data_IF_411408955500
#
_entry.id   IF_411408955500
#
_cell.length_a   1.000
_cell.length_b   1.000
_cell.length_c   1.000
_cell.angle_alpha   90.00
_cell.angle_beta   90.00
_cell.angle_gamma   90.00
#
_symmetry.space_group_name_H-M   'P 1'
#
loop_
_entity.id
_entity.type
_entity.pdbx_description
1 polymer ?
#
# COMPACT_ATOMS: atom_id res chain seq x y z
N UNK A 1 -63.80 20.23 -32.75
CA UNK A 1 -63.29 18.65 -32.95
C UNK A 1 -61.97 18.13 -31.92
N UNK A 2 -62.49 17.53 -30.85
CA UNK A 2 -62.57 16.11 -30.74
C UNK A 2 -61.85 15.26 -30.84
N UNK A 3 -61.24 15.02 -29.60
CA UNK A 3 -60.35 13.71 -29.27
C UNK A 3 -59.03 13.79 -29.99
N UNK A 4 -57.70 13.11 -29.21
CA UNK A 4 -57.85 12.13 -28.44
C UNK A 4 -56.39 12.14 -27.62
N UNK A 5 -56.46 11.84 -26.20
CA UNK A 5 -55.79 11.86 -25.26
C UNK A 5 -55.12 9.95 -25.41
N UNK A 6 -54.06 9.41 -25.40
CA UNK A 6 -52.93 8.32 -25.71
C UNK A 6 -51.76 8.00 -24.42
N UNK A 7 -52.75 7.71 -22.95
CA UNK A 7 -51.67 7.00 -22.43
C UNK A 7 -50.81 5.61 -22.59
N UNK A 8 -50.06 6.05 -22.92
CA UNK A 8 -49.21 4.44 -23.20
C UNK A 8 -48.41 4.01 -21.68
N UNK A 9 -49.09 3.49 -21.03
CA UNK A 9 -48.00 2.42 -20.03
C UNK A 9 -47.72 1.29 -20.64
N UNK A 10 -46.02 0.90 -20.02
CA UNK A 10 -45.40 -0.21 -20.49
C UNK A 10 -44.50 -0.44 -19.13
N UNK A 11 -45.18 -1.08 -18.54
CA UNK A 11 -44.83 -2.32 -17.97
C UNK A 11 -43.11 -3.09 -17.64
N UNK A 12 -42.95 -2.68 -16.41
CA UNK A 12 -41.91 -3.40 -15.85
C UNK A 12 -41.76 -4.48 -15.81
N UNK A 13 -40.56 -4.84 -16.78
CA UNK A 13 -39.75 -6.38 -16.76
C UNK A 13 -38.82 -6.50 -15.64
N UNK A 14 -39.34 -7.73 -14.64
CA UNK A 14 -38.26 -7.97 -13.64
C UNK A 14 -37.62 -8.84 -14.16
N UNK A 15 -36.35 -9.37 -14.74
CA UNK A 15 -35.81 -10.35 -15.15
C UNK A 15 -35.31 -10.97 -13.54
N UNK A 16 -35.21 -12.11 -12.47
CA UNK A 16 -34.71 -12.39 -11.89
C UNK A 16 -34.56 -13.59 -12.82
N UNK A 17 -33.09 -14.22 -12.54
CA UNK A 17 -32.46 -15.37 -12.93
C UNK A 17 -31.37 -15.70 -11.79
N UNK A 18 -31.84 -16.64 -11.02
CA UNK A 18 -30.98 -17.37 -10.00
C UNK A 18 -30.11 -18.33 -10.42
N UNK A 19 -29.10 -18.33 -9.42
CA UNK A 19 -28.59 -19.93 -9.03
C UNK A 19 -27.18 -19.90 -10.16
N UNK A 20 -25.74 -19.95 -9.43
CA UNK A 20 -24.75 -20.07 -9.84
C UNK A 20 -24.16 -20.77 -8.54
N UNK A 21 -24.05 -21.09 -7.87
CA UNK A 21 -22.34 -21.91 -6.72
C UNK A 21 -21.93 -22.59 -7.74
N UNK A 22 -20.63 -22.00 -7.56
CA UNK A 22 -19.44 -22.69 -8.00
C UNK A 22 -18.57 -23.30 -6.42
N UNK A 23 -18.40 -24.37 -6.45
CA UNK A 23 -17.94 -24.92 -5.33
C UNK A 23 -16.47 -24.85 -4.98
N UNK A 24 -15.72 -24.48 -4.16
CA UNK A 24 -14.15 -24.45 -3.98
C UNK A 24 -13.77 -25.87 -3.33
N UNK A 25 -12.92 -25.34 -4.27
CA UNK A 25 -11.73 -27.34 -4.69
C UNK A 25 -10.77 -26.85 -3.42
N UNK A 26 -11.01 -27.01 -2.40
CA UNK A 26 -9.78 -27.38 -1.66
C UNK A 26 -8.47 -28.30 -2.29
N UNK A 27 -7.01 -28.18 -2.29
CA UNK A 27 -6.19 -28.54 -2.36
C UNK A 27 -5.26 -28.74 -1.21
N UNK A 28 -5.65 -30.09 -0.87
CA UNK A 28 -4.93 -30.90 0.26
C UNK A 28 -3.28 -30.73 0.13
N UNK A 29 -2.66 -30.85 1.19
CA UNK A 29 -1.06 -30.71 1.21
C UNK A 29 -0.70 -31.75 1.20
N UNK A 30 0.68 -31.97 0.31
CA UNK A 30 1.47 -33.35 0.06
C UNK A 30 2.51 -32.97 1.06
N UNK A 31 1.95 -34.23 2.24
CA UNK A 31 3.23 -34.96 3.36
C UNK A 31 4.58 -35.28 2.61
N UNK A 32 5.15 -34.51 2.54
CA UNK A 32 6.66 -34.49 2.67
C UNK A 32 7.47 -35.74 3.72
N UNK A 33 7.79 -37.11 3.50
CA UNK A 33 8.61 -38.03 4.31
C UNK A 33 9.59 -37.79 4.83
N UNK A 34 10.03 -37.54 6.35
CA UNK A 34 10.78 -37.84 7.04
C UNK A 34 11.87 -39.22 6.33
N UNK A 35 13.07 -38.65 6.27
CA UNK A 35 14.11 -39.67 6.15
C UNK A 35 15.07 -39.71 7.42
N UNK A 36 14.45 -41.03 8.25
CA UNK A 36 15.49 -41.77 9.42
C UNK A 36 16.63 -41.94 8.57
N UNK A 37 17.94 -41.40 9.66
CA UNK A 37 19.52 -42.02 9.34
C UNK A 37 19.79 -42.27 10.62
N UNK A 38 19.78 -43.53 11.11
CA UNK A 38 20.71 -44.39 11.99
C UNK A 38 21.86 -43.69 12.37
N UNK A 39 21.66 -43.69 14.07
CA UNK A 39 22.88 -43.88 15.16
C UNK A 39 23.91 -44.50 14.42
N UNK A 40 25.05 -44.15 14.41
CA UNK A 40 26.53 -44.73 14.51
C UNK A 40 27.14 -43.81 15.55
N UNK A 41 27.31 -44.53 17.07
CA UNK A 41 28.34 -43.60 17.69
C UNK A 41 29.87 -43.70 17.34
N UNK A 42 30.23 -42.51 17.29
CA UNK A 42 32.02 -42.99 17.52
C UNK A 42 32.38 -41.71 18.19
N UNK A 43 32.61 -41.48 19.11
CA UNK A 43 33.38 -40.53 20.30
C UNK A 43 34.69 -40.24 19.69
N UNK A 44 35.14 -38.90 19.30
CA UNK A 44 36.71 -38.13 19.88
C UNK A 44 36.79 -37.05 19.65
N UNK A 45 36.65 -36.19 21.11
CA UNK A 45 37.74 -34.83 21.87
C UNK A 45 37.31 -33.44 20.58
N UNK A 46 36.78 -32.46 21.13
CA UNK A 46 37.31 -31.13 21.26
C UNK A 46 37.92 -30.54 19.56
N UNK A 47 36.79 -29.91 19.65
CA UNK A 47 37.37 -28.11 18.85
C UNK A 47 35.66 -27.49 19.23
N UNK A 48 35.54 -26.99 20.32
CA UNK A 48 34.62 -25.81 20.58
C UNK A 48 34.88 -24.49 19.55
N UNK A 49 34.22 -24.87 17.97
CA UNK A 49 34.21 -23.58 17.96
C UNK A 49 32.46 -22.57 18.12
N UNK A 50 33.19 -21.69 19.49
CA UNK A 50 32.20 -20.94 19.35
C UNK A 50 31.66 -20.68 17.67
N UNK A 51 30.25 -20.94 17.65
CA UNK A 51 29.25 -20.69 16.96
C UNK A 51 29.20 -18.99 17.19
N UNK A 52 29.80 -18.22 16.82
CA UNK A 52 29.13 -16.41 16.40
C UNK A 52 27.89 -16.93 15.85
N UNK A 53 26.71 -16.86 16.90
CA UNK A 53 25.85 -16.62 16.13
C UNK A 53 25.76 -15.13 16.40
N UNK A 54 25.64 -15.27 14.60
CA UNK A 54 25.38 -14.26 14.02
C UNK A 54 23.93 -13.40 14.52
N UNK A 55 23.48 -12.42 15.27
CA UNK A 55 22.26 -11.93 15.79
C UNK A 55 21.90 -11.33 14.80
N UNK A 56 21.46 -12.05 13.67
CA UNK A 56 20.48 -11.12 12.46
C UNK A 56 19.23 -10.50 13.35
N UNK A 57 19.76 -9.64 13.53
CA UNK A 57 18.05 -9.01 13.96
C UNK A 57 17.65 -8.82 12.73
N UNK A 58 16.21 -9.87 12.52
CA UNK A 58 15.35 -9.71 11.70
C UNK A 58 15.13 -7.94 11.71
N UNK A 59 15.37 -7.60 10.17
CA UNK A 59 15.20 -6.05 9.90
C UNK A 59 13.77 -5.59 10.37
N UNK A 60 13.29 -4.59 11.02
CA UNK A 60 12.24 -4.26 11.58
C UNK A 60 11.81 -3.09 10.04
N UNK A 61 10.40 -3.63 9.48
CA UNK A 61 10.05 -2.87 8.40
C UNK A 61 9.30 -1.70 8.86
N UNK A 62 8.76 -1.36 10.23
CA UNK A 62 8.35 -1.12 11.19
C UNK A 62 9.37 0.70 11.27
N UNK A 63 10.48 0.46 11.45
CA UNK A 63 11.37 1.53 11.41
C UNK A 63 11.80 2.46 10.02
N UNK A 64 10.82 2.23 9.16
CA UNK A 64 10.84 2.98 8.01
C UNK A 64 9.74 3.88 8.20
N UNK A 65 8.61 3.47 8.87
CA UNK A 65 7.82 4.36 8.65
C UNK A 65 8.17 5.75 10.02
N UNK A 66 7.15 6.52 10.09
CA UNK A 66 7.94 7.63 11.10
C UNK A 66 7.78 7.72 12.60
N UNK A 67 8.61 7.66 13.46
CA UNK A 67 9.07 7.60 14.62
C UNK A 67 7.86 8.43 15.51
N UNK A 68 7.10 9.60 15.21
CA UNK A 68 6.45 10.42 15.85
C UNK A 68 4.91 10.28 15.71
N UNK A 69 4.30 9.44 16.25
CA UNK A 69 2.42 9.52 16.10
C UNK A 69 1.81 11.03 15.68
N UNK A 70 1.16 10.99 15.54
CA UNK A 70 0.28 11.99 15.19
C UNK A 70 1.28 13.50 15.80
N UNK A 71 1.96 13.50 14.36
CA UNK A 71 2.83 14.77 14.24
C UNK A 71 2.41 15.50 12.41
N UNK A 72 3.06 16.74 12.47
CA UNK A 72 2.96 17.15 10.83
C UNK A 72 4.42 17.46 10.83
N UNK A 73 4.85 16.92 9.25
CA UNK A 73 5.69 17.63 8.40
C UNK A 73 6.43 17.97 7.63
N UNK A 74 7.01 19.29 7.69
CA UNK A 74 7.08 20.12 6.25
C UNK A 74 7.66 19.25 5.21
N UNK A 75 7.22 19.55 4.37
CA UNK A 75 7.68 18.92 2.61
C UNK A 75 7.99 20.27 1.87
N UNK A 76 9.04 19.84 1.23
CA UNK A 76 9.08 21.12 -0.04
C UNK A 76 8.87 20.25 -0.98
N UNK A 77 7.67 21.30 -1.72
CA UNK A 77 7.02 21.24 -3.37
C UNK A 77 8.15 20.94 -4.31
N UNK A 78 7.64 20.21 -5.48
CA UNK A 78 8.71 19.65 -6.23
C UNK A 78 7.64 20.24 -7.67
N UNK A 79 6.77 19.57 -7.67
CA UNK A 79 5.44 19.54 -8.58
C UNK A 79 3.85 19.46 -7.70
N UNK A 80 3.10 20.66 -8.09
CA UNK A 80 2.01 20.76 -7.22
C UNK A 80 0.72 20.55 -8.08
N UNK A 81 0.31 20.10 -8.36
CA UNK A 81 -0.82 19.95 -9.77
C UNK A 81 -1.14 21.65 -10.64
N UNK A 82 -2.00 21.96 -10.73
CA UNK A 82 -1.39 23.41 -11.29
C UNK A 82 -1.44 25.22 -9.95
N UNK A 83 -1.11 24.46 -8.68
CA UNK A 83 -0.71 25.59 -8.15
C UNK A 83 0.66 25.64 -8.12
N UNK A 84 1.18 27.07 -7.81
CA UNK A 84 2.25 27.68 -7.17
C UNK A 84 2.94 27.43 -6.07
N UNK A 85 2.98 26.55 -5.31
CA UNK A 85 3.16 26.67 -3.90
C UNK A 85 4.53 25.85 -3.58
N UNK A 86 5.71 26.47 -2.89
CA UNK A 86 7.20 25.47 -2.41
C UNK A 86 6.83 24.54 -1.44
N UNK A 87 5.85 24.67 -0.63
CA UNK A 87 5.99 24.01 0.68
C UNK A 87 4.54 23.41 1.03
N UNK A 88 4.09 22.20 1.60
CA UNK A 88 2.96 21.77 2.28
C UNK A 88 3.43 20.91 3.56
N UNK A 89 2.34 20.62 4.57
CA UNK A 89 2.06 20.06 5.33
C UNK A 89 1.88 18.99 4.90
N UNK A 90 2.31 17.87 5.86
CA UNK A 90 1.85 16.00 6.13
C UNK A 90 1.71 16.01 7.48
N UNK A 91 0.40 15.77 7.50
CA UNK A 91 -0.07 15.08 8.87
C UNK A 91 0.04 13.85 8.59
N UNK A 92 0.39 12.89 9.78
CA UNK A 92 0.65 11.60 10.25
C UNK A 92 0.10 11.51 11.19
N UNK A 93 -1.05 10.91 11.49
CA UNK A 93 -2.30 9.97 12.60
C UNK A 93 -2.58 9.12 12.43
N UNK A 94 -2.48 8.29 13.70
CA UNK A 94 -2.67 6.84 14.40
C UNK A 94 -4.25 7.04 14.39
N UNK A 95 -4.68 5.98 13.73
CA UNK A 95 -6.26 5.12 13.62
C UNK A 95 -6.48 4.48 14.83
N UNK A 96 -5.81 3.28 14.75
CA UNK A 96 -6.37 2.51 15.33
C UNK A 96 -5.05 1.74 15.35
N UNK A 97 -4.81 0.75 16.38
CA UNK A 97 -3.73 -0.35 16.42
C UNK A 97 -4.43 -2.23 16.75
N UNK A 98 -3.52 -2.72 16.25
CA UNK A 98 -3.74 -4.24 15.60
C UNK A 98 -2.95 -5.14 16.38
N UNK A 99 -3.08 -6.15 16.57
CA UNK A 99 -1.72 -7.27 17.05
C UNK A 99 -0.76 -7.54 16.52
N UNK A 100 -1.04 -7.20 14.98
CA UNK A 100 0.25 -7.34 14.14
C UNK A 100 0.83 -6.23 14.09
N UNK A 101 0.78 -4.92 14.31
CA UNK A 101 0.46 -3.65 13.72
C UNK A 101 -0.29 -2.42 13.72
N UNK A 102 0.49 -0.80 13.46
CA UNK A 102 -0.59 -0.17 13.88
C UNK A 102 -1.30 0.58 12.42
N UNK A 103 -2.35 1.70 12.49
CA UNK A 103 -2.58 1.56 11.05
C UNK A 103 -2.55 3.56 11.19
N UNK A 104 -2.27 4.02 10.17
CA UNK A 104 -2.21 5.34 10.18
C UNK A 104 -3.02 5.87 8.93
N UNK A 105 -3.35 7.21 8.92
CA UNK A 105 -3.66 8.19 7.42
C UNK A 105 -2.74 9.10 7.63
N UNK A 106 -1.84 9.31 6.28
CA UNK A 106 -1.31 10.29 5.69
C UNK A 106 -1.03 11.10 4.65
N UNK A 107 -1.75 12.59 4.94
CA UNK A 107 -2.44 13.57 4.13
C UNK A 107 -1.52 14.91 3.94
N UNK A 108 -2.03 14.93 2.76
CA UNK A 108 -0.86 16.63 2.50
C UNK A 108 -2.69 17.56 3.05
N UNK A 109 -1.83 18.47 4.12
CA UNK A 109 -2.36 19.71 4.13
C UNK A 109 -2.34 20.75 3.59
N UNK A 110 -3.85 21.30 2.90
CA UNK A 110 -3.57 22.07 1.67
C UNK A 110 -4.96 22.16 1.42
N UNK A 111 -5.22 23.81 1.13
CA UNK A 111 -6.55 24.49 0.50
C UNK A 111 -7.18 23.15 -0.63
N UNK A 112 -8.56 23.39 -1.00
CA UNK A 112 -8.84 22.77 -1.95
C UNK A 112 -8.81 23.46 -3.13
N UNK A 113 -8.34 22.75 -4.39
CA UNK A 113 -7.42 22.86 -5.40
C UNK A 113 -7.97 21.89 -6.64
N UNK A 114 -8.34 22.88 -8.04
CA UNK A 114 -8.78 21.59 -8.80
C UNK A 114 -7.58 20.87 -9.13
N UNK A 115 -7.33 19.39 -9.26
CA UNK A 115 -6.74 18.26 -9.99
C UNK A 115 -7.26 17.47 -8.65
N UNK A 116 -7.64 17.61 -7.28
CA UNK A 116 -7.52 17.04 -5.68
C UNK A 116 -7.98 16.26 -5.97
N UNK A 117 -9.40 15.67 -6.15
CA UNK A 117 -9.77 14.98 -6.88
C UNK A 117 -10.17 13.94 -7.92
N UNK A 118 -9.75 13.19 -8.02
CA UNK A 118 -9.74 12.11 -9.16
C UNK A 118 -10.80 11.80 -9.63
N UNK A 119 -11.86 11.93 -10.54
CA UNK A 119 -12.85 11.48 -11.39
C UNK A 119 -14.11 12.15 -10.22
N UNK A 120 -13.59 13.18 -9.29
CA UNK A 120 -14.27 13.85 -8.44
C UNK A 120 -15.06 12.96 -6.94
N UNK A 121 -14.06 11.80 -6.71
CA UNK A 121 -14.19 11.08 -5.71
C UNK A 121 -12.81 10.49 -4.85
N UNK A 122 -12.13 10.30 -5.36
CA UNK A 122 -11.19 10.01 -5.02
C UNK A 122 -9.81 11.22 -4.30
N UNK A 123 -9.82 11.65 -3.22
CA UNK A 123 -8.98 12.73 -2.60
C UNK A 123 -7.45 12.28 -2.78
N UNK A 124 -6.85 12.79 -3.92
CA UNK A 124 -5.36 13.13 -3.89
C UNK A 124 -4.22 13.01 -2.88
N UNK A 125 -4.78 14.18 -1.99
CA UNK A 125 -4.34 14.96 -0.58
C UNK A 125 -4.21 13.45 0.34
N UNK A 126 -4.84 12.44 0.13
CA UNK A 126 -4.65 11.61 0.63
C UNK A 126 -3.80 10.71 0.57
N UNK A 127 -2.55 10.68 0.91
CA UNK A 127 -1.29 9.95 0.18
C UNK A 127 -1.62 8.12 0.73
N UNK A 128 -1.99 8.40 1.39
CA UNK A 128 -2.69 6.93 2.05
C UNK A 128 -3.27 6.23 3.21
N UNK A 129 -3.49 5.63 3.50
CA UNK A 129 -4.32 5.02 5.05
C UNK A 129 -2.90 3.59 4.71
N UNK A 130 -2.15 3.64 5.77
CA UNK A 130 -1.28 2.49 5.97
C UNK A 130 -1.60 1.44 7.24
N UNK A 131 -0.68 0.20 6.76
CA UNK A 131 -1.09 -0.43 8.04
C UNK A 131 0.55 -0.39 8.09
N UNK A 132 0.84 -0.51 9.31
CA UNK A 132 2.40 -0.53 9.61
C UNK A 132 2.80 -1.88 10.70
N UNK A 133 3.86 -2.71 9.85
CA UNK A 133 3.81 -4.22 11.00
C UNK A 133 5.49 -4.45 10.47
N UNK A 134 6.21 -4.91 11.62
CA UNK A 134 7.00 -5.56 11.55
C UNK A 134 7.61 -5.97 10.16
N UNK A 135 6.74 -6.88 9.26
CA UNK A 135 7.61 -7.04 8.15
C UNK A 135 7.08 -6.46 7.10
N UNK A 136 6.24 -5.31 7.14
CA UNK A 136 5.71 -4.85 5.83
C UNK A 136 5.02 -3.63 6.08
N UNK A 137 5.26 -2.78 4.97
CA UNK A 137 4.00 -1.74 5.43
C UNK A 137 2.94 -1.89 4.08
N UNK A 138 1.98 -1.56 4.60
CA UNK A 138 0.98 -1.56 3.52
C UNK A 138 -0.20 0.15 3.22
N UNK A 139 -0.60 -0.09 1.97
CA UNK A 139 -1.02 1.20 1.79
C UNK A 139 -2.78 0.92 1.27
N UNK A 140 -3.84 1.39 1.81
CA UNK A 140 -5.37 1.29 1.08
C UNK A 140 -5.29 2.47 0.44
N UNK A 141 -5.93 3.16 -0.87
CA UNK A 141 -6.29 4.26 -1.08
C UNK A 141 -7.92 4.32 -0.68
N UNK A 142 -8.05 5.76 -1.19
CA UNK A 142 -9.36 6.43 -1.06
C UNK A 142 -10.26 5.74 0.15
N UNK A 143 -9.68 5.46 1.46
CA UNK A 143 -10.43 5.41 2.50
C UNK A 143 -11.09 6.22 3.29
N UNK A 144 -12.21 6.50 3.57
CA UNK A 144 -13.26 7.39 4.37
C UNK A 144 -13.04 6.84 6.04
N UNK A 145 -13.39 5.78 6.32
CA UNK A 145 -12.81 4.78 7.47
C UNK A 145 -11.66 4.62 7.49
N UNK A 146 -11.57 3.79 9.18
CA UNK A 146 -10.77 2.89 9.36
C UNK A 146 -10.46 1.83 8.82
N UNK A 147 -9.95 1.13 8.17
CA UNK A 147 -10.01 -0.12 7.68
C UNK A 147 -9.12 -1.49 8.67
N UNK A 148 -9.91 -2.70 8.70
CA UNK A 148 -9.66 -3.83 9.37
C UNK A 148 -8.31 -4.42 8.98
N UNK A 149 -7.78 -4.94 9.79
CA UNK A 149 -6.32 -5.67 9.41
C UNK A 149 -6.82 -6.67 8.24
N UNK A 150 -7.74 -6.99 7.96
CA UNK A 150 -8.43 -8.18 6.90
C UNK A 150 -8.09 -7.65 5.76
N UNK A 151 -8.94 -6.18 5.81
CA UNK A 151 -8.61 -5.22 4.18
C UNK A 151 -7.40 -4.79 4.11
N UNK A 152 -6.98 -4.97 4.46
CA UNK A 152 -4.82 -4.44 4.41
C UNK A 152 -4.53 -6.01 3.66
N UNK A 153 -4.92 -7.38 4.38
CA UNK A 153 -4.36 -8.17 3.82
C UNK A 153 -5.08 -8.59 2.45
N UNK A 154 -6.10 -8.78 2.43
CA UNK A 154 -6.50 -9.33 1.33
C UNK A 154 -6.79 -7.97 -0.05
N UNK A 155 -6.47 -7.00 0.16
CA UNK A 155 -6.50 -5.62 -0.47
C UNK A 155 -5.77 -4.65 -0.52
N UNK A 156 -4.89 -5.10 0.44
CA UNK A 156 -3.66 -3.59 0.47
C UNK A 156 -2.64 -4.03 -0.58
N UNK A 157 -1.69 -2.60 -0.85
CA UNK A 157 -0.61 -2.85 -1.39
C UNK A 157 0.65 -2.90 -0.56
N UNK A 158 1.35 -3.68 -0.84
CA UNK A 158 2.77 -3.72 -0.28
C UNK A 158 3.75 -2.36 -0.69
N UNK A 159 3.89 -1.77 0.61
CA UNK A 159 4.80 -0.47 -0.03
C UNK A 159 5.80 -0.66 0.47
N UNK A 160 6.12 -0.79 1.21
CA UNK A 160 7.28 -1.40 1.86
C UNK A 160 7.94 -2.95 2.60
N UNK A 161 8.90 -3.08 1.79
CA UNK A 161 9.42 -4.74 2.66
C UNK A 161 10.11 -4.90 2.03
N UNK A 162 11.04 -6.25 1.79
CA UNK A 162 12.15 -7.09 1.10
C UNK A 162 11.82 -6.98 -0.32
N UNK A 163 12.73 -6.67 -1.16
CA UNK A 163 12.38 -7.07 -2.60
C UNK A 163 11.48 -7.51 -3.23
N UNK A 164 11.03 -6.52 -4.15
CA UNK A 164 9.91 -7.23 -4.62
C UNK A 164 9.22 -6.98 -5.97
N UNK A 165 9.13 -7.66 -6.99
CA UNK A 165 8.30 -7.06 -8.49
C UNK A 165 7.03 -7.95 -8.49
N UNK A 166 6.14 -7.42 -8.82
CA UNK A 166 5.00 -8.12 -9.28
C UNK A 166 3.70 -7.58 -9.98
N UNK A 167 3.28 -8.03 -11.12
CA UNK A 167 1.99 -7.08 -11.92
C UNK A 167 0.94 -8.30 -11.72
N UNK A 168 -0.02 -7.88 -10.63
CA UNK A 168 -1.37 -8.34 -10.51
C UNK A 168 -2.46 -7.75 -11.46
N UNK A 169 -3.21 -8.13 -12.24
CA UNK A 169 -4.36 -7.81 -13.20
C UNK A 169 -3.91 -6.17 -13.61
N UNK A 170 -2.55 -5.96 -13.80
CA UNK A 170 -2.15 -4.88 -14.75
C UNK A 170 -1.63 -4.03 -13.69
N UNK A 171 -1.65 -4.31 -12.37
CA UNK A 171 -0.75 -3.33 -11.22
C UNK A 171 0.38 -3.55 -11.09
N UNK A 172 1.08 -3.10 -11.47
CA UNK A 172 2.21 -3.32 -11.05
C UNK A 172 2.88 -2.56 -9.77
N UNK A 173 3.47 -3.73 -8.97
CA UNK A 173 4.42 -3.49 -8.03
C UNK A 173 5.65 -3.19 -7.34
N UNK A 174 6.59 -2.30 -7.66
CA UNK A 174 8.07 -2.80 -7.24
C UNK A 174 8.70 -2.02 -5.85
N UNK A 175 9.07 -2.89 -5.24
CA UNK A 175 10.33 -2.45 -4.14
C UNK A 175 11.63 -3.00 -4.63
N UNK A 176 12.40 -1.97 -4.08
CA UNK A 176 14.00 -2.04 -4.31
C UNK A 176 13.75 -1.28 -2.55
N UNK A 177 15.02 -1.80 -1.90
CA UNK A 177 16.43 -1.49 -0.68
C UNK A 177 17.38 -1.31 -1.28
N UNK A 178 17.63 0.14 -0.53
CA UNK A 178 19.29 0.29 -0.61
C UNK A 178 19.77 1.05 0.62
N UNK A 179 20.29 -0.13 0.95
CA UNK A 179 20.71 0.40 2.87
C UNK A 179 19.41 0.81 3.45
N UNK A 180 19.38 1.78 4.32
CA UNK A 180 18.46 2.61 5.18
C UNK A 180 17.00 3.16 3.81
N UNK A 181 16.98 2.83 2.92
CA UNK A 181 15.89 3.42 2.12
C UNK A 181 15.43 1.97 1.13
N UNK A 182 13.56 2.49 1.53
CA UNK A 182 12.61 1.49 1.08
C UNK A 182 11.93 2.29 0.02
N UNK A 183 12.35 1.92 -1.58
CA UNK A 183 11.31 2.37 -2.53
C UNK A 183 10.72 2.05 -2.88
N UNK A 184 9.38 2.21 -3.43
CA UNK A 184 8.54 1.36 -3.84
C UNK A 184 7.47 1.84 -5.02
N UNK A 185 7.43 1.68 -6.52
CA UNK A 185 6.55 2.13 -7.56
C UNK A 185 5.16 0.96 -7.49
N UNK A 186 3.87 1.82 -7.78
CA UNK A 186 3.23 1.28 -7.75
C UNK A 186 2.29 1.92 -9.32
N UNK A 187 2.51 1.48 -9.95
CA UNK A 187 1.85 1.82 -11.40
C UNK A 187 0.57 0.83 -12.42
N UNK A 188 -0.11 1.50 -12.93
CA UNK A 188 -1.16 0.43 -14.07
C UNK A 188 -0.57 0.29 -15.76
N UNK A 189 -0.34 -1.14 -15.54
CA UNK A 189 0.53 -1.54 -16.67
C UNK A 189 -0.39 -1.87 -18.13
N UNK A 190 -1.86 -1.80 -17.81
CA UNK A 190 -3.08 -1.66 -18.78
C UNK A 190 -3.09 -0.74 -19.82
N UNK A 191 -2.71 0.82 -19.33
CA UNK A 191 -3.09 1.69 -19.69
C UNK A 191 -1.54 2.85 -19.66
N UNK A 192 -1.71 3.61 -20.89
CA UNK A 192 -0.96 4.58 -20.91
C UNK A 192 -0.85 5.96 -19.99
N UNK A 193 -1.91 6.09 -19.42
CA UNK A 193 -3.21 6.95 -18.76
C UNK A 193 -3.18 6.71 -17.41
N UNK A 194 -2.62 5.79 -17.10
CA UNK A 194 -2.95 5.51 -15.97
C UNK A 194 -2.15 5.85 -14.37
N UNK A 195 -2.81 5.48 -13.51
CA UNK A 195 -2.49 6.06 -12.28
C UNK A 195 -1.32 5.60 -11.76
N UNK A 196 -0.06 6.23 -10.91
CA UNK A 196 0.74 5.81 -10.78
C UNK A 196 1.04 6.47 -9.10
N UNK A 197 1.44 5.91 -8.31
CA UNK A 197 2.97 6.66 -7.24
C UNK A 197 3.82 5.68 -6.83
N UNK A 198 4.57 6.91 -6.02
CA UNK A 198 6.13 6.29 -5.82
C UNK A 198 5.99 7.12 -4.37
N UNK A 199 7.19 6.18 -3.65
CA UNK A 199 7.04 6.06 -2.46
C UNK A 199 8.66 5.75 -2.11
N UNK A 200 9.26 6.65 -1.33
CA UNK A 200 10.60 6.47 -1.11
C UNK A 200 10.57 6.73 0.71
N UNK A 201 10.33 5.78 1.79
CA UNK A 201 10.62 5.51 3.01
C UNK A 201 12.18 5.75 3.49
N UNK A 202 12.61 6.42 4.38
CA UNK A 202 13.97 6.28 4.83
C UNK A 202 14.14 6.25 6.56
N UNK A 203 14.24 4.44 7.00
CA UNK A 203 14.84 4.20 8.27
C UNK A 203 15.01 5.22 9.21
N UNK A 204 14.22 5.56 10.24
CA UNK A 204 14.61 6.56 11.26
C UNK A 204 13.76 7.76 10.68
N UNK A 205 13.08 8.10 9.63
CA UNK A 205 12.54 9.27 9.22
C UNK A 205 11.16 9.60 9.07
N UNK A 206 10.71 8.50 8.05
CA UNK A 206 9.29 7.81 7.73
C UNK A 206 9.89 7.96 6.05
N UNK A 207 8.56 8.99 5.29
CA UNK A 207 8.06 9.19 3.88
C UNK A 207 8.91 10.14 3.25
N UNK A 208 10.19 9.87 2.69
CA UNK A 208 11.22 10.84 2.38
C UNK A 208 11.03 11.86 1.20
N UNK A 209 10.49 10.96 -0.02
CA UNK A 209 9.68 11.58 -1.13
C UNK A 209 8.58 11.15 -1.43
N UNK A 210 7.34 11.61 -2.26
CA UNK A 210 6.64 10.39 -2.61
C UNK A 210 5.68 11.63 -3.94
N UNK A 211 5.67 10.62 -4.57
CA UNK A 211 4.91 11.48 -6.11
C UNK A 211 4.08 10.36 -6.45
N UNK A 212 2.94 11.30 -7.04
CA UNK A 212 1.53 10.50 -8.01
C UNK A 212 1.21 11.40 -9.50
N UNK A 213 0.65 10.98 -9.76
CA UNK A 213 0.19 11.55 -11.04
C UNK A 213 -0.48 10.42 -11.84
N UNK A 214 -0.47 11.05 -13.21
CA UNK A 214 -1.67 10.14 -14.73
C UNK A 214 -0.11 10.27 -15.98
N UNK A 215 -0.22 8.87 -16.16
CA UNK A 215 0.44 8.82 -17.84
C UNK A 215 2.07 9.18 -17.87
N UNK A 216 1.71 10.42 -18.82
CA UNK A 216 2.81 11.66 -19.09
C UNK A 216 2.76 12.65 -18.41
N UNK A 217 2.74 12.41 -16.97
CA UNK A 217 2.86 13.49 -15.92
C UNK A 217 1.58 14.97 -15.75
N UNK A 218 0.44 13.91 -16.22
CA UNK A 218 -0.83 14.50 -15.69
C UNK A 218 -0.97 14.74 -14.51
N UNK A 219 -0.98 16.36 -13.76
CA UNK A 219 -1.34 16.73 -12.66
C UNK A 219 -0.63 16.03 -11.71
N UNK A 220 0.81 16.13 -12.06
CA UNK A 220 1.67 15.67 -10.94
C UNK A 220 1.53 16.06 -9.72
N UNK A 221 1.86 15.61 -8.17
CA UNK A 221 1.86 15.60 -7.17
C UNK A 221 3.22 15.21 -6.75
N UNK A 222 4.13 16.12 -6.35
CA UNK A 222 5.72 15.57 -5.90
C UNK A 222 6.23 16.48 -5.31
N UNK A 223 6.61 15.89 -3.87
CA UNK A 223 6.94 16.55 -2.85
C UNK A 223 8.23 15.14 -2.20
N UNK A 224 8.76 16.39 -1.20
CA UNK A 224 10.48 15.88 -0.94
C UNK A 224 10.28 16.67 0.65
N UNK A 225 10.30 15.22 1.69
CA UNK A 225 10.89 15.96 3.22
C UNK A 225 11.44 17.02 2.85
N UNK A 226 11.92 17.98 3.82
CA UNK A 226 13.11 19.20 4.08
C UNK A 226 13.58 18.13 5.37
N UNK A 227 14.38 17.70 5.11
CA UNK A 227 15.56 17.14 6.46
C UNK A 227 15.80 18.11 7.30
N UNK A 228 15.47 17.92 8.76
CA UNK A 228 15.83 19.19 9.64
C UNK A 228 17.15 18.91 9.70
#
# INVERSE_FOLDING_TARGET
MRNKTIIVSLISIIMLTSCGKSESVYKEAEDYNFKENVVTENNQEEDVQEEVVEDNATESFKDYFYADEDNEYTYKVIEFLDEDVSEVSVEVKKLDEYDNGNVYAVNIEYVDCPGRYYWGTSDRFNIGTFYVTEESIYVLFDRTDTPTEEDFIESGNIICSQDMEQNVDGQLTRITNDGDTCTCLLSNTLTESGFYSEYEWTKGKGLTYFRSGYGAEGEPIEIKMQNE
#
